data_IF_684994194009
#
_entry.id   IF_684994194009
#
_cell.length_a   1.000
_cell.length_b   1.000
_cell.length_c   1.000
_cell.angle_alpha   90.00
_cell.angle_beta   90.00
_cell.angle_gamma   90.00
#
_symmetry.space_group_name_H-M   'P 1'
#
loop_
_entity.id
_entity.type
_entity.pdbx_description
1 polymer ?
#
# COMPACT_ATOMS: atom_id res chain seq x y z
N UNK A 1 -33.08 -92.28 -24.20
CA UNK A 1 -33.69 -93.27 -25.75
C UNK A 1 -32.72 -93.71 -26.57
N UNK A 2 -31.74 -94.43 -25.58
CA UNK A 2 -30.98 -94.76 -26.38
C UNK A 2 -31.26 -95.94 -28.04
N UNK A 3 -30.91 -95.12 -29.07
CA UNK A 3 -31.26 -95.83 -30.34
C UNK A 3 -30.37 -96.93 -30.48
N UNK A 4 -30.40 -98.27 -30.86
CA UNK A 4 -29.75 -98.89 -31.16
C UNK A 4 -29.76 -99.34 -32.66
N UNK A 5 -28.55 -99.01 -33.14
CA UNK A 5 -28.33 -99.52 -34.61
C UNK A 5 -27.88 -100.14 -34.82
N UNK A 6 -28.41 -101.67 -35.25
CA UNK A 6 -27.83 -103.17 -36.47
C UNK A 6 -26.59 -102.59 -37.09
N UNK A 7 -25.04 -102.94 -37.09
CA UNK A 7 -24.45 -102.59 -38.07
C UNK A 7 -23.87 -103.90 -38.22
N UNK A 8 -24.33 -104.51 -39.83
CA UNK A 8 -24.35 -105.20 -40.73
C UNK A 8 -23.18 -104.90 -41.69
N UNK A 9 -22.47 -103.93 -41.69
CA UNK A 9 -21.15 -103.76 -42.64
C UNK A 9 -20.12 -102.47 -41.90
N UNK A 10 -19.27 -102.91 -42.93
CA UNK A 10 -18.14 -101.54 -42.01
C UNK A 10 -19.05 -100.17 -42.36
N UNK A 11 -19.34 -99.50 -41.26
CA UNK A 11 -19.80 -98.45 -41.04
C UNK A 11 -19.08 -97.28 -40.01
N UNK A 12 -18.76 -95.99 -41.56
CA UNK A 12 -18.19 -95.23 -40.76
C UNK A 12 -18.81 -93.96 -39.89
N UNK A 13 -18.91 -93.81 -38.63
CA UNK A 13 -19.42 -92.32 -38.42
C UNK A 13 -18.60 -91.20 -38.12
N UNK A 14 -18.76 -90.22 -38.61
CA UNK A 14 -18.54 -88.70 -38.61
C UNK A 14 -18.80 -87.78 -37.46
N UNK A 15 -18.00 -87.63 -36.81
CA UNK A 15 -18.37 -86.63 -35.58
C UNK A 15 -18.23 -85.05 -36.40
N UNK A 16 -18.95 -84.27 -36.27
CA UNK A 16 -19.01 -82.86 -36.62
C UNK A 16 -19.27 -81.63 -35.20
N UNK A 17 -18.19 -81.27 -35.20
CA UNK A 17 -18.22 -79.79 -34.15
C UNK A 17 -18.20 -78.49 -34.56
N UNK A 18 -19.10 -77.63 -34.04
CA UNK A 18 -19.26 -76.72 -33.55
C UNK A 18 -18.44 -75.77 -32.59
N UNK A 19 -17.93 -74.96 -33.46
CA UNK A 19 -17.27 -73.72 -32.61
C UNK A 19 -17.65 -73.10 -31.87
N UNK A 20 -17.42 -72.81 -30.57
CA UNK A 20 -18.56 -71.98 -29.44
C UNK A 20 -17.40 -70.97 -29.55
N UNK A 21 -18.00 -69.67 -29.70
CA UNK A 21 -18.24 -68.32 -29.92
C UNK A 21 -18.41 -67.20 -29.05
N UNK A 22 -17.84 -66.40 -28.43
CA UNK A 22 -18.18 -65.38 -27.45
C UNK A 22 -17.86 -63.93 -28.01
N UNK A 23 -19.17 -63.09 -27.22
CA UNK A 23 -18.37 -61.52 -27.17
C UNK A 23 -17.57 -61.11 -26.87
N UNK A 24 -16.99 -59.97 -27.33
CA UNK A 24 -15.98 -59.10 -26.90
C UNK A 24 -16.36 -57.50 -27.64
N UNK A 25 -17.36 -56.99 -26.44
CA UNK A 25 -17.54 -55.67 -26.25
C UNK A 25 -16.68 -54.75 -25.58
N UNK A 26 -16.83 -53.42 -25.89
CA UNK A 26 -16.27 -52.19 -25.70
C UNK A 26 -17.06 -51.12 -25.21
N UNK A 27 -16.53 -50.90 -23.82
CA UNK A 27 -17.45 -49.93 -23.18
C UNK A 27 -16.20 -48.42 -22.82
N UNK A 28 -16.26 -47.47 -23.30
CA UNK A 28 -16.13 -45.96 -23.73
C UNK A 28 -15.79 -45.57 -22.27
N UNK A 29 -16.43 -46.07 -21.62
CA UNK A 29 -16.76 -45.55 -19.78
C UNK A 29 -16.15 -43.76 -19.50
N UNK A 30 -17.19 -43.04 -20.42
CA UNK A 30 -17.38 -41.77 -20.04
C UNK A 30 -16.59 -41.20 -21.34
N UNK A 31 -15.89 -41.92 -22.48
CA UNK A 31 -15.16 -41.87 -23.71
C UNK A 31 -16.42 -42.00 -24.73
N UNK A 32 -16.71 -40.98 -25.73
CA UNK A 32 -17.14 -40.88 -27.11
C UNK A 32 -16.71 -41.72 -28.05
N UNK A 33 -17.99 -41.97 -29.31
CA UNK A 33 -17.39 -42.66 -30.32
C UNK A 33 -17.30 -44.34 -30.00
N UNK A 34 -17.69 -44.74 -30.66
CA UNK A 34 -18.11 -46.63 -31.18
C UNK A 34 -17.25 -46.97 -31.16
N UNK A 35 -16.71 -48.14 -31.12
CA UNK A 35 -16.17 -49.65 -30.89
C UNK A 35 -16.43 -50.58 -30.93
N UNK A 36 -17.07 -51.49 -32.50
CA UNK A 36 -17.62 -52.16 -32.88
C UNK A 36 -17.05 -53.78 -32.30
N UNK A 37 -18.11 -54.40 -31.88
CA UNK A 37 -18.44 -55.56 -31.08
C UNK A 37 -17.69 -56.67 -32.04
N UNK A 38 -16.47 -57.91 -31.16
CA UNK A 38 -15.96 -58.68 -31.93
C UNK A 38 -16.52 -59.80 -31.33
N UNK A 39 -16.61 -61.21 -31.88
CA UNK A 39 -16.68 -62.64 -31.69
C UNK A 39 -15.26 -63.08 -31.52
N UNK A 40 -14.70 -64.22 -30.49
CA UNK A 40 -13.83 -65.05 -30.51
C UNK A 40 -14.26 -66.14 -30.49
N UNK A 41 -13.47 -67.01 -30.53
CA UNK A 41 -13.52 -68.81 -30.19
C UNK A 41 -13.31 -68.66 -28.80
N UNK A 42 -13.88 -69.71 -28.05
CA UNK A 42 -13.08 -70.05 -27.03
C UNK A 42 -11.98 -70.54 -26.57
N UNK A 43 -11.34 -70.44 -25.98
CA UNK A 43 -9.59 -70.24 -25.74
C UNK A 43 -8.64 -70.21 -26.58
N UNK A 44 -8.99 -68.96 -27.36
CA UNK A 44 -8.61 -68.32 -28.71
C UNK A 44 -8.13 -66.90 -27.41
N UNK A 45 -6.67 -66.56 -28.08
CA UNK A 45 -5.89 -65.78 -28.11
C UNK A 45 -6.73 -64.16 -28.60
N UNK A 46 -6.74 -63.22 -28.35
CA UNK A 46 -7.26 -62.08 -28.83
C UNK A 46 -6.42 -61.05 -28.14
N UNK A 47 -5.78 -60.38 -28.81
CA UNK A 47 -5.35 -59.02 -28.97
C UNK A 47 -5.95 -57.73 -28.54
N UNK A 48 -5.81 -57.00 -27.52
CA UNK A 48 -6.56 -55.53 -27.27
C UNK A 48 -5.75 -54.84 -28.49
N UNK A 49 -6.87 -53.67 -29.03
CA UNK A 49 -6.92 -52.97 -29.97
C UNK A 49 -6.33 -51.97 -29.10
N UNK A 50 -5.77 -50.55 -30.09
CA UNK A 50 -5.70 -49.35 -29.49
C UNK A 50 -6.85 -48.91 -28.98
N UNK A 51 -6.81 -47.80 -28.25
CA UNK A 51 -8.00 -46.93 -28.01
C UNK A 51 -8.72 -46.59 -29.42
N UNK A 52 -9.94 -46.84 -29.42
CA UNK A 52 -10.74 -46.38 -30.62
C UNK A 52 -11.59 -44.85 -30.03
N UNK A 53 -11.86 -44.88 -28.47
CA UNK A 53 -13.26 -43.64 -27.92
C UNK A 53 -12.09 -42.76 -28.19
N UNK A 54 -12.93 -41.49 -28.27
CA UNK A 54 -12.27 -40.17 -28.20
C UNK A 54 -12.71 -39.55 -26.61
N UNK A 55 -11.84 -39.53 -25.87
CA UNK A 55 -11.39 -39.16 -24.58
C UNK A 55 -12.38 -38.07 -23.67
N UNK A 56 -12.78 -38.61 -22.54
CA UNK A 56 -13.53 -36.97 -22.11
C UNK A 56 -12.18 -35.48 -21.89
N UNK A 57 -13.07 -35.00 -21.66
CA UNK A 57 -12.83 -33.65 -21.66
C UNK A 57 -11.65 -33.59 -20.50
N UNK A 58 -10.20 -32.98 -20.88
CA UNK A 58 -9.12 -32.97 -20.12
C UNK A 58 -8.55 -34.39 -19.25
N UNK A 59 -9.21 -35.77 -19.98
CA UNK A 59 -8.24 -36.65 -20.01
C UNK A 59 -7.66 -37.20 -21.31
N UNK A 60 -6.55 -38.28 -20.74
CA UNK A 60 -6.32 -39.33 -21.68
C UNK A 60 -6.26 -41.01 -21.38
N UNK A 61 -6.48 -41.32 -22.28
CA UNK A 61 -6.38 -42.37 -22.31
C UNK A 61 -5.21 -43.35 -21.63
N UNK A 62 -5.65 -44.39 -20.54
CA UNK A 62 -4.30 -44.75 -19.58
C UNK A 62 -4.28 -46.40 -19.95
N UNK A 63 -5.50 -46.73 -19.93
CA UNK A 63 -4.96 -49.00 -20.24
C UNK A 63 -6.35 -49.37 -20.39
N UNK A 64 -7.15 -49.96 -20.65
CA UNK A 64 -7.95 -51.40 -20.63
C UNK A 64 -8.52 -51.96 -19.48
N UNK A 65 -9.67 -51.70 -18.90
CA UNK A 65 -9.94 -52.91 -17.42
C UNK A 65 -10.74 -54.30 -18.22
N UNK A 66 -10.76 -55.26 -18.00
CA UNK A 66 -10.71 -56.43 -17.93
C UNK A 66 -11.37 -57.48 -16.67
N UNK A 67 -12.50 -57.23 -15.97
CA UNK A 67 -12.67 -57.81 -14.46
C UNK A 67 -11.97 -56.98 -13.94
N UNK A 68 -11.13 -57.51 -13.09
CA UNK A 68 -10.46 -56.51 -12.04
C UNK A 68 -8.66 -56.12 -12.52
N UNK A 69 -8.29 -57.03 -13.96
CA UNK A 69 -7.11 -57.32 -14.46
C UNK A 69 -6.75 -55.51 -15.20
N UNK A 70 -6.03 -54.27 -15.04
CA UNK A 70 -5.66 -53.32 -16.40
C UNK A 70 -4.30 -54.22 -17.68
N UNK A 71 -4.85 -53.85 -18.93
CA UNK A 71 -4.07 -54.36 -19.87
C UNK A 71 -3.77 -53.21 -20.39
N UNK A 72 -2.88 -53.20 -21.50
CA UNK A 72 -2.44 -52.18 -22.25
C UNK A 72 -2.61 -52.45 -23.63
N UNK A 73 -3.06 -51.71 -24.70
CA UNK A 73 -3.14 -52.43 -25.92
C UNK A 73 -1.66 -52.64 -26.43
N UNK A 74 -1.88 -54.21 -27.42
CA UNK A 74 -1.52 -55.06 -28.30
C UNK A 74 -0.97 -55.96 -26.85
N UNK A 75 -1.64 -55.76 -25.79
CA UNK A 75 -1.53 -57.43 -25.06
C UNK A 75 -2.50 -58.08 -25.34
N UNK A 76 -2.48 -59.44 -24.88
CA UNK A 76 -3.37 -60.34 -25.94
C UNK A 76 -4.49 -61.39 -24.18
N UNK A 77 -5.06 -61.47 -24.48
CA UNK A 77 -5.88 -62.44 -23.32
C UNK A 77 -6.51 -63.75 -23.94
N UNK A 78 -7.19 -64.53 -23.72
CA UNK A 78 -7.29 -65.81 -23.88
C UNK A 78 -9.21 -65.66 -23.43
N UNK A 79 -10.02 -65.95 -24.18
CA UNK A 79 -11.60 -66.02 -24.24
C UNK A 79 -12.24 -67.12 -24.02
N UNK A 80 -12.60 -67.16 -22.86
CA UNK A 80 -13.61 -68.25 -22.51
C UNK A 80 -14.89 -67.91 -21.77
N UNK A 81 -15.51 -66.85 -22.09
CA UNK A 81 -16.65 -66.20 -21.71
C UNK A 81 -16.65 -65.26 -22.35
N UNK A 82 -17.90 -64.44 -22.31
CA UNK A 82 -18.59 -62.93 -22.66
C UNK A 82 -17.34 -62.30 -22.04
N UNK A 83 -16.81 -61.13 -22.83
CA UNK A 83 -15.82 -60.11 -22.22
C UNK A 83 -16.00 -58.91 -22.68
N UNK A 84 -16.35 -57.68 -21.10
CA UNK A 84 -16.60 -56.93 -21.63
C UNK A 84 -14.82 -55.79 -21.11
N UNK A 85 -14.30 -55.04 -22.11
CA UNK A 85 -13.62 -54.32 -22.14
C UNK A 85 -13.59 -53.03 -22.11
N UNK A 86 -13.21 -52.43 -20.54
CA UNK A 86 -13.89 -50.84 -20.70
C UNK A 86 -12.52 -50.23 -20.48
N UNK A 87 -12.56 -48.89 -21.22
CA UNK A 87 -11.53 -47.97 -21.29
C UNK A 87 -11.43 -47.20 -19.89
N UNK A 88 -10.29 -47.03 -19.48
CA UNK A 88 -9.67 -46.41 -17.78
C UNK A 88 -8.97 -45.18 -18.45
N UNK A 89 -9.54 -43.52 -18.25
CA UNK A 89 -8.46 -42.93 -18.38
C UNK A 89 -7.81 -41.79 -17.21
N UNK A 90 -7.42 -41.28 -17.73
CA UNK A 90 -6.87 -40.35 -16.39
C UNK A 90 -6.70 -39.09 -16.58
N UNK A 91 -6.19 -38.37 -15.89
CA UNK A 91 -6.39 -36.65 -16.03
C UNK A 91 -5.20 -36.35 -16.54
N UNK A 92 -5.47 -35.50 -17.83
CA UNK A 92 -4.06 -34.71 -18.20
C UNK A 92 -3.75 -33.36 -16.78
N UNK A 93 -2.46 -33.44 -16.69
CA UNK A 93 -2.08 -32.63 -15.98
C UNK A 93 -1.39 -31.47 -16.04
N UNK A 94 -1.07 -30.25 -15.97
CA UNK A 94 -0.50 -28.88 -16.18
C UNK A 94 0.31 -28.32 -15.34
N UNK A 95 1.07 -27.26 -15.37
CA UNK A 95 2.12 -26.76 -14.36
C UNK A 95 1.51 -25.24 -15.03
N UNK A 96 1.40 -24.57 -13.42
CA UNK A 96 1.53 -23.22 -13.62
C UNK A 96 2.78 -22.57 -12.77
N UNK A 97 3.28 -22.12 -13.17
CA UNK A 97 4.92 -21.42 -12.67
C UNK A 97 4.66 -19.60 -12.62
N UNK A 98 5.41 -18.92 -12.18
CA UNK A 98 5.91 -17.90 -12.00
C UNK A 98 7.09 -17.74 -12.27
N UNK A 99 7.40 -16.19 -13.13
CA UNK A 99 8.68 -15.62 -13.26
C UNK A 99 8.95 -14.16 -12.76
N UNK A 100 9.56 -13.76 -12.29
CA UNK A 100 9.72 -12.37 -11.51
C UNK A 100 10.08 -11.58 -12.51
N UNK A 101 9.99 -11.98 -14.32
CA UNK A 101 10.53 -11.08 -14.86
C UNK A 101 11.65 -9.99 -14.99
N UNK A 102 11.65 -8.93 -14.60
CA UNK A 102 13.24 -7.97 -14.61
C UNK A 102 13.52 -8.27 -12.77
N UNK A 103 12.75 -8.72 -11.62
CA UNK A 103 12.64 -9.02 -10.23
C UNK A 103 13.08 -9.97 -10.39
N UNK A 104 13.43 -10.60 -8.54
CA UNK A 104 14.08 -11.18 -8.18
C UNK A 104 13.14 -12.26 -6.97
N UNK A 105 13.25 -13.24 -6.91
CA UNK A 105 12.61 -14.52 -6.12
C UNK A 105 12.52 -15.60 -6.72
N UNK A 106 11.93 -16.33 -5.74
CA UNK A 106 10.89 -17.76 -6.27
C UNK A 106 9.45 -17.66 -5.82
N UNK A 107 8.88 -18.38 -6.81
CA UNK A 107 7.55 -18.00 -6.22
C UNK A 107 7.43 -19.58 -6.40
N UNK A 108 6.38 -20.54 -5.26
CA UNK A 108 5.91 -21.64 -5.22
C UNK A 108 4.35 -22.08 -6.72
N UNK A 109 4.77 -22.00 -7.53
CA UNK A 109 3.50 -22.21 -8.89
C UNK A 109 2.78 -23.51 -8.40
N UNK A 110 2.20 -24.68 -8.82
CA UNK A 110 0.99 -25.69 -9.14
C UNK A 110 0.98 -26.45 -9.93
N UNK A 111 0.64 -27.75 -9.83
CA UNK A 111 0.06 -28.71 -11.03
C UNK A 111 -0.98 -28.79 -10.78
N UNK A 112 -1.45 -29.02 -11.69
CA UNK A 112 -3.32 -29.05 -11.57
C UNK A 112 -3.79 -29.62 -12.63
N UNK A 113 -5.13 -30.18 -12.74
CA UNK A 113 -5.72 -30.99 -14.09
C UNK A 113 -5.70 -30.18 -14.97
N UNK A 114 -5.76 -30.30 -16.13
CA UNK A 114 -5.86 -29.42 -17.58
C UNK A 114 -7.43 -28.89 -17.08
N UNK A 115 -7.59 -27.72 -17.72
CA UNK A 115 -8.68 -27.42 -17.93
C UNK A 115 -9.64 -26.59 -16.45
N UNK A 116 -8.33 -26.85 -15.61
CA UNK A 116 -8.99 -26.19 -14.20
C UNK A 116 -8.59 -24.86 -13.97
N UNK A 117 -9.37 -23.99 -13.44
CA UNK A 117 -9.81 -22.75 -12.67
C UNK A 117 -8.24 -23.21 -11.60
N UNK A 118 -7.85 -21.86 -11.77
CA UNK A 118 -6.22 -20.97 -11.26
C UNK A 118 -6.61 -19.62 -10.76
N UNK A 119 -6.21 -19.13 -9.34
CA UNK A 119 -5.81 -18.18 -8.81
C UNK A 119 -5.08 -17.73 -8.70
N UNK A 120 -4.55 -16.38 -9.52
CA UNK A 120 -3.67 -16.10 -9.66
C UNK A 120 -2.55 -15.24 -8.09
N UNK A 121 -1.64 -15.60 -7.54
CA UNK A 121 -1.02 -14.80 -6.39
C UNK A 121 -0.80 -13.84 -6.20
N UNK A 122 -0.67 -13.23 -5.29
CA UNK A 122 -0.15 -11.97 -4.62
C UNK A 122 1.76 -11.79 -5.44
N UNK A 123 1.95 -10.84 -5.59
CA UNK A 123 3.41 -11.07 -6.00
C UNK A 123 4.08 -11.15 -4.58
N UNK A 124 5.10 -12.11 -4.84
CA UNK A 124 5.88 -12.73 -3.83
C UNK A 124 7.45 -11.89 -4.32
N UNK A 125 7.73 -11.23 -5.88
CA UNK A 125 9.01 -11.63 -5.25
C UNK A 125 9.22 -10.05 -5.36
N UNK A 126 10.78 -9.80 -5.26
CA UNK A 126 11.23 -8.35 -5.17
C UNK A 126 11.55 -7.95 -6.13
N UNK A 127 11.09 -6.57 -6.06
CA UNK A 127 11.30 -5.48 -7.12
C UNK A 127 12.34 -4.98 -7.52
N UNK A 128 12.31 -4.66 -8.73
CA UNK A 128 13.85 -3.99 -9.11
C UNK A 128 13.87 -2.88 -8.88
N UNK A 129 15.78 -2.39 -8.50
CA UNK A 129 15.40 -0.96 -8.15
C UNK A 129 14.60 0.03 -9.02
N UNK A 130 14.03 1.10 -7.73
CA UNK A 130 13.72 2.52 -8.22
C UNK A 130 11.92 2.00 -8.92
N UNK A 131 11.75 0.76 -9.11
CA UNK A 131 10.14 0.03 -9.42
C UNK A 131 9.19 -0.57 -8.51
N UNK A 132 8.04 -0.63 -8.74
CA UNK A 132 7.19 -1.59 -7.60
C UNK A 132 6.43 -2.40 -9.29
N UNK A 133 5.71 -3.44 -8.22
CA UNK A 133 4.54 -4.10 -9.16
C UNK A 133 3.75 -3.48 -9.84
N UNK A 134 3.35 -3.93 -10.66
CA UNK A 134 2.64 -3.03 -11.33
C UNK A 134 1.23 -4.66 -11.93
N UNK A 135 1.00 -5.48 -12.22
CA UNK A 135 0.27 -6.76 -13.05
C UNK A 135 0.93 -7.64 -13.07
N UNK A 136 0.60 -8.98 -13.04
CA UNK A 136 0.98 -10.12 -14.25
C UNK A 136 0.76 -10.10 -15.57
N UNK A 137 1.21 -10.99 -16.55
CA UNK A 137 1.34 -11.18 -17.41
C UNK A 137 1.07 -12.19 -17.76
N UNK A 138 -0.17 -12.84 -18.49
CA UNK A 138 -0.89 -14.43 -18.68
C UNK A 138 -0.73 -14.56 -20.14
N UNK A 139 -0.13 -15.43 -21.03
CA UNK A 139 -0.29 -15.57 -22.76
C UNK A 139 -0.33 -13.55 -23.08
N UNK A 140 0.44 -12.86 -22.92
CA UNK A 140 -0.02 -11.58 -23.29
C UNK A 140 -0.96 -10.80 -22.54
N UNK A 141 -1.42 -11.30 -21.80
CA UNK A 141 -2.48 -10.91 -21.09
C UNK A 141 -2.45 -9.78 -19.97
N UNK A 142 -2.62 -8.82 -19.49
CA UNK A 142 -2.21 -8.01 -18.25
C UNK A 142 -3.97 -8.30 -16.76
N UNK A 143 -2.85 -9.33 -16.08
CA UNK A 143 -3.93 -9.58 -15.02
C UNK A 143 -4.08 -9.46 -13.67
N UNK A 144 -4.95 -8.96 -13.01
CA UNK A 144 -4.28 -8.27 -11.37
C UNK A 144 -3.98 -9.57 -10.59
N UNK A 145 -3.33 -8.97 -9.71
CA UNK A 145 -3.53 -10.01 -8.32
C UNK A 145 -4.69 -10.70 -8.09
N UNK A 146 -5.29 -12.27 -7.51
CA UNK A 146 -6.35 -12.64 -7.12
C UNK A 146 -7.19 -12.80 -8.94
N UNK A 147 -6.80 -12.55 -9.76
CA UNK A 147 -7.54 -12.99 -10.54
C UNK A 147 -7.83 -14.63 -11.14
N UNK A 148 -9.21 -14.97 -11.78
CA UNK A 148 -9.30 -16.36 -11.77
C UNK A 148 -8.60 -16.69 -13.28
N UNK A 149 -8.15 -17.79 -13.84
CA UNK A 149 -7.74 -18.31 -15.47
C UNK A 149 -7.82 -19.64 -15.10
N UNK A 150 -8.59 -19.98 -16.71
CA UNK A 150 -8.31 -21.35 -16.97
C UNK A 150 -7.36 -21.84 -17.27
N UNK A 151 -6.72 -23.02 -16.68
CA UNK A 151 -5.18 -23.26 -17.16
C UNK A 151 -5.84 -24.74 -18.51
N UNK A 152 -5.26 -24.36 -19.58
CA UNK A 152 -5.69 -25.61 -20.70
C UNK A 152 -4.07 -26.46 -21.28
N UNK A 153 -2.81 -25.53 -20.66
CA UNK A 153 -1.63 -26.14 -21.04
C UNK A 153 -0.67 -25.37 -19.90
N UNK A 154 0.67 -26.22 -19.85
CA UNK A 154 1.68 -25.68 -18.95
C UNK A 154 2.12 -23.62 -19.16
N UNK A 155 1.69 -22.84 -18.03
CA UNK A 155 1.21 -21.68 -17.98
C UNK A 155 2.47 -20.92 -17.69
N UNK A 156 3.13 -20.15 -17.58
CA UNK A 156 3.51 -18.85 -17.11
C UNK A 156 3.13 -17.72 -16.60
N UNK A 157 3.51 -17.39 -15.37
CA UNK A 157 2.71 -16.24 -15.38
C UNK A 157 3.76 -14.85 -14.77
N UNK A 158 4.09 -13.94 -15.94
CA UNK A 158 5.32 -13.31 -15.41
C UNK A 158 5.23 -11.48 -14.87
N UNK A 159 5.41 -11.59 -13.50
CA UNK A 159 5.69 -9.91 -13.26
C UNK A 159 5.77 -8.97 -14.09
N UNK A 160 5.15 -7.80 -14.32
CA UNK A 160 5.52 -6.62 -14.85
C UNK A 160 6.04 -5.34 -13.94
N UNK A 161 6.55 -4.39 -13.99
CA UNK A 161 7.11 -3.57 -12.90
C UNK A 161 7.08 -2.55 -13.71
N UNK A 162 7.13 -1.06 -12.62
CA UNK A 162 6.73 -0.16 -13.11
C UNK A 162 7.61 0.56 -12.65
N UNK A 163 7.74 2.00 -12.50
CA UNK A 163 8.97 2.68 -11.86
C UNK A 163 8.07 3.36 -10.95
N UNK A 164 8.54 3.23 -9.58
CA UNK A 164 7.94 4.06 -8.72
C UNK A 164 7.83 5.72 -8.87
N UNK A 165 6.82 6.29 -9.00
CA UNK A 165 6.44 7.79 -8.92
C UNK A 165 7.83 8.45 -8.02
N UNK A 166 8.30 9.30 -7.99
CA UNK A 166 9.07 10.17 -7.06
C UNK A 166 8.06 10.87 -5.92
N UNK A 167 8.32 9.99 -4.79
CA UNK A 167 7.70 11.07 -3.55
C UNK A 167 7.95 12.62 -3.77
N UNK A 168 7.39 13.71 -3.94
CA UNK A 168 7.45 14.71 -3.84
C UNK A 168 7.24 15.22 -2.69
N UNK A 169 8.18 15.29 -1.90
CA UNK A 169 8.26 15.50 -0.11
C UNK A 169 6.99 16.64 -0.12
N UNK A 170 6.55 16.54 0.90
CA UNK A 170 5.77 17.84 1.25
C UNK A 170 6.56 19.26 1.22
N UNK A 171 5.79 20.49 0.60
CA UNK A 171 6.14 21.66 0.89
C UNK A 171 6.01 22.46 1.76
N UNK A 172 6.96 22.41 3.21
CA UNK A 172 6.23 22.88 4.10
C UNK A 172 6.50 24.53 3.62
N UNK A 173 5.05 25.28 3.46
CA UNK A 173 5.22 26.95 3.94
C UNK A 173 5.97 27.24 5.08
N UNK A 174 6.65 28.46 4.77
CA UNK A 174 7.37 29.08 5.60
C UNK A 174 7.04 30.78 5.92
N UNK A 175 7.01 30.89 7.18
CA UNK A 175 6.50 32.46 7.91
C UNK A 175 7.42 32.97 8.33
N UNK A 176 7.65 34.11 8.55
CA UNK A 176 8.56 35.45 9.34
C UNK A 176 7.49 36.01 10.34
N UNK A 177 8.64 35.86 11.41
CA UNK A 177 8.24 37.11 12.69
C UNK A 177 9.37 38.16 12.73
N UNK A 178 8.45 39.41 12.34
CA UNK A 178 9.47 40.80 12.33
C UNK A 178 8.73 41.29 13.55
N UNK A 179 10.31 42.28 14.04
CA UNK A 179 9.88 43.19 15.40
C UNK A 179 10.11 44.31 14.77
N UNK A 180 9.13 45.50 15.13
CA UNK A 180 9.22 47.03 15.04
C UNK A 180 9.29 47.61 15.78
N UNK A 181 9.94 48.42 15.74
CA UNK A 181 10.27 49.22 17.00
C UNK A 181 9.42 50.30 17.48
N UNK A 182 8.54 50.49 16.80
CA UNK A 182 7.54 51.39 16.98
C UNK A 182 8.29 52.87 17.52
N UNK A 183 9.28 53.49 16.83
CA UNK A 183 9.16 54.71 17.25
C UNK A 183 10.53 54.92 18.21
N UNK A 184 10.68 53.63 18.81
CA UNK A 184 12.09 53.08 19.33
C UNK A 184 13.48 53.08 18.43
N UNK A 185 14.71 52.97 19.06
CA UNK A 185 15.51 52.47 17.75
C UNK A 185 16.56 51.60 17.67
N UNK A 186 16.94 50.59 16.62
CA UNK A 186 17.74 49.43 17.06
C UNK A 186 17.09 48.45 16.23
N UNK A 187 17.77 47.25 16.09
CA UNK A 187 17.37 46.35 15.30
C UNK A 187 17.11 44.80 16.21
N UNK A 188 15.95 44.02 15.58
CA UNK A 188 16.11 42.66 16.21
C UNK A 188 16.14 41.80 14.96
N UNK A 189 16.74 40.39 15.01
CA UNK A 189 17.05 39.21 14.21
C UNK A 189 15.02 39.05 13.56
N UNK A 190 14.63 39.07 12.24
CA UNK A 190 13.90 38.33 11.72
C UNK A 190 14.06 36.76 12.24
N UNK A 191 12.65 36.15 12.29
CA UNK A 191 12.43 34.32 12.99
C UNK A 191 11.47 33.95 11.34
N UNK A 192 12.78 32.81 11.01
CA UNK A 192 11.96 31.97 10.29
C UNK A 192 11.11 30.61 10.25
N UNK A 193 10.01 30.30 10.57
CA UNK A 193 9.29 29.15 10.68
C UNK A 193 8.65 28.58 9.44
N UNK A 194 8.19 27.05 10.19
CA UNK A 194 6.91 26.35 9.43
C UNK A 194 6.01 27.08 9.51
N UNK A 195 4.76 27.33 8.60
CA UNK A 195 3.39 27.64 9.06
C UNK A 195 2.36 27.04 10.19
N UNK A 196 1.95 27.61 11.01
CA UNK A 196 1.58 26.94 11.97
C UNK A 196 2.35 26.44 13.70
N UNK A 197 3.43 26.97 13.40
CA UNK A 197 4.95 26.61 14.07
C UNK A 197 4.50 27.32 15.33
N UNK A 198 4.52 27.35 16.85
CA UNK A 198 4.18 27.98 18.32
C UNK A 198 5.39 28.94 18.11
N UNK A 199 5.75 30.28 18.72
CA UNK A 199 6.93 31.51 18.57
C UNK A 199 6.78 31.87 20.46
N UNK A 200 7.85 31.83 20.84
CA UNK A 200 7.83 32.36 22.02
C UNK A 200 8.03 34.23 21.58
N UNK A 201 7.55 34.72 22.18
CA UNK A 201 7.78 36.77 21.84
C UNK A 201 9.02 37.32 22.73
N UNK A 202 9.79 37.47 22.14
CA UNK A 202 10.93 38.03 22.34
C UNK A 202 11.44 39.58 23.51
N UNK A 203 12.24 38.95 24.44
CA UNK A 203 12.59 40.35 25.16
C UNK A 203 12.22 41.41 24.38
N UNK A 204 12.03 42.69 24.91
CA UNK A 204 12.48 43.72 24.09
C UNK A 204 13.61 44.18 24.10
N UNK A 205 14.51 44.16 22.55
CA UNK A 205 15.35 44.22 22.11
C UNK A 205 15.99 45.93 21.54
N UNK A 206 14.67 46.57 21.62
CA UNK A 206 14.77 47.98 21.29
C UNK A 206 15.51 49.01 21.98
N UNK A 207 15.89 50.31 21.88
CA UNK A 207 16.14 51.56 23.18
C UNK A 207 14.75 51.99 22.72
N UNK A 208 14.53 52.55 23.74
CA UNK A 208 13.48 53.45 24.01
C UNK A 208 13.15 54.72 23.28
N UNK A 209 11.80 55.56 23.05
CA UNK A 209 12.33 56.35 22.95
C UNK A 209 12.05 57.36 24.18
N UNK A 210 12.66 58.74 23.97
CA UNK A 210 12.34 59.58 25.22
C UNK A 210 11.75 59.48 25.94
N UNK A 211 12.09 59.28 26.86
CA UNK A 211 11.03 59.58 28.52
C UNK A 211 9.66 58.42 28.45
N UNK A 212 10.26 57.30 27.61
CA UNK A 212 9.51 55.94 27.43
C UNK A 212 9.77 54.98 28.24
N UNK A 213 9.23 54.12 28.45
CA UNK A 213 9.67 52.84 28.31
C UNK A 213 8.52 51.24 28.26
N UNK A 214 9.37 50.60 27.81
CA UNK A 214 8.65 49.28 26.80
C UNK A 214 7.79 48.46 27.94
N UNK A 215 6.44 48.59 27.77
CA UNK A 215 5.43 48.35 28.04
C UNK A 215 4.71 46.82 27.44
N UNK A 216 5.06 46.40 26.39
CA UNK A 216 4.99 44.92 25.83
C UNK A 216 4.96 45.07 23.95
N UNK A 217 4.00 43.83 23.28
CA UNK A 217 4.51 43.80 22.10
C UNK A 217 2.69 44.09 21.67
N UNK A 218 2.67 44.76 20.16
CA UNK A 218 1.23 44.61 19.70
C UNK A 218 1.56 43.65 18.51
N UNK A 219 0.33 42.72 18.36
CA UNK A 219 0.20 42.00 17.30
C UNK A 219 -0.90 42.31 16.47
N UNK A 220 -1.26 43.48 15.39
CA UNK A 220 -2.58 43.49 14.97
C UNK A 220 -2.98 44.84 15.97
N UNK A 221 -3.97 44.61 16.69
CA UNK A 221 -4.90 45.19 17.52
C UNK A 221 -4.46 44.96 19.63
N UNK A 222 -3.89 42.96 19.69
CA UNK A 222 -3.80 42.94 20.03
C UNK A 222 -2.49 42.89 21.10
N UNK A 223 -2.67 42.94 22.53
CA UNK A 223 -1.30 43.20 23.79
C UNK A 223 -0.98 42.02 23.84
N UNK A 224 0.38 41.94 23.23
CA UNK A 224 1.36 40.56 25.02
C UNK A 224 2.47 41.73 25.16
N UNK A 225 3.01 40.43 26.21
CA UNK A 225 4.11 40.55 26.75
C UNK A 225 5.10 39.91 25.88
N UNK A 226 6.20 40.28 26.85
CA UNK A 226 7.63 39.47 26.60
C UNK A 226 7.88 38.13 27.08
N UNK A 227 8.19 37.24 26.34
CA UNK A 227 7.45 35.48 26.28
C UNK A 227 6.70 35.02 26.39
N UNK A 228 5.71 35.84 25.77
CA UNK A 228 4.15 35.04 25.41
C UNK A 228 4.44 34.17 24.16
N UNK A 229 3.53 32.63 24.01
CA UNK A 229 4.00 32.35 23.08
C UNK A 229 2.43 32.45 21.79
N UNK A 230 2.43 33.01 20.87
CA UNK A 230 2.12 32.45 19.88
C UNK A 230 2.07 31.22 18.86
N UNK A 231 0.76 31.31 17.93
CA UNK A 231 1.17 30.70 16.57
C UNK A 231 0.82 31.44 15.50
N UNK A 232 1.88 31.46 14.59
CA UNK A 232 2.18 32.02 13.35
C UNK A 232 1.91 31.45 12.69
N UNK A 233 1.04 31.58 11.73
CA UNK A 233 0.57 31.16 10.36
C UNK A 233 0.64 31.86 9.34
N UNK A 234 1.41 33.10 9.17
CA UNK A 234 1.77 33.63 8.37
C UNK A 234 2.76 35.17 8.56
N UNK A 235 3.07 35.75 7.62
CA UNK A 235 4.29 36.62 8.14
C UNK A 235 3.40 37.46 9.04
N UNK A 236 4.04 37.98 10.60
CA UNK A 236 3.47 38.70 11.76
C UNK A 236 4.02 39.57 12.13
N UNK A 237 3.79 40.88 12.11
CA UNK A 237 4.83 42.12 12.14
C UNK A 237 4.74 41.77 13.75
N UNK A 238 5.08 42.44 14.77
CA UNK A 238 5.42 42.36 16.38
C UNK A 238 6.08 43.96 16.74
N UNK A 239 4.73 44.50 17.20
CA UNK A 239 5.25 46.30 17.06
C UNK A 239 5.35 46.43 18.63
N UNK A 240 6.57 46.84 18.92
CA UNK A 240 6.61 47.60 20.06
C UNK A 240 5.68 48.30 20.94
N UNK A 241 5.33 48.36 22.23
CA UNK A 241 4.14 49.40 22.79
C UNK A 241 4.88 49.94 24.04
N UNK A 242 5.25 51.95 23.44
CA UNK A 242 5.81 52.42 24.71
C UNK A 242 4.99 52.86 25.73
N UNK A 243 4.92 53.38 27.04
CA UNK A 243 4.27 54.28 27.57
C UNK A 243 5.10 55.12 28.15
N UNK A 244 4.88 56.38 28.99
CA UNK A 244 5.84 57.35 29.35
C UNK A 244 6.53 57.24 30.88
N UNK A 245 7.28 57.57 31.25
CA UNK A 245 8.13 57.37 32.70
C UNK A 245 7.45 58.89 32.97
N UNK A 246 6.61 58.08 34.33
CA UNK A 246 6.01 59.62 35.17
C UNK A 246 7.14 60.71 35.83
N UNK A 247 7.77 61.87 35.93
CA UNK A 247 8.43 62.70 35.80
C UNK A 247 7.37 63.11 37.27
N UNK A 248 8.43 63.31 38.26
CA UNK A 248 7.76 64.17 39.14
C UNK A 248 8.83 65.67 38.66
N UNK A 249 7.58 66.65 38.99
CA UNK A 249 8.32 67.74 39.10
C UNK A 249 9.54 67.69 39.88
N UNK A 250 10.66 68.62 39.44
CA UNK A 250 11.61 69.35 40.36
C UNK A 250 11.13 69.94 40.97
N UNK A 251 11.37 69.81 42.72
CA UNK A 251 10.99 70.63 43.75
C UNK A 251 11.20 72.17 43.71
N UNK A 252 10.47 73.23 44.06
CA UNK A 252 10.71 74.35 44.17
C UNK A 252 11.65 74.64 45.11
N UNK A 253 12.70 75.58 44.76
CA UNK A 253 13.98 76.06 45.58
C UNK A 253 13.01 77.43 46.25
N UNK A 254 12.48 77.68 47.49
CA UNK A 254 12.25 78.99 47.80
C UNK A 254 13.67 79.76 48.69
N UNK A 255 13.36 81.11 48.60
CA UNK A 255 14.97 81.72 48.92
C UNK A 255 14.24 82.71 50.03
N UNK A 256 15.00 82.89 51.50
CA UNK A 256 14.82 83.98 51.72
C UNK A 256 15.07 85.62 52.47
N UNK A 257 14.43 86.17 52.12
CA UNK A 257 15.17 87.54 52.06
C UNK A 257 14.76 88.42 53.66
N UNK A 258 15.83 88.26 54.32
CA UNK A 258 15.96 89.05 55.47
C UNK A 258 16.48 90.52 55.29
N UNK A 259 15.82 91.43 56.62
CA UNK A 259 16.46 92.88 56.07
C UNK A 259 16.98 93.18 57.96
N UNK A 260 18.90 93.73 57.62
CA UNK A 260 18.99 94.64 59.10
C UNK A 260 19.45 95.75 58.63
N UNK A 261 19.04 96.94 59.72
CA UNK A 261 18.79 98.20 59.24
C UNK A 261 20.15 98.74 59.54
N UNK A 262 21.31 98.10 60.06
CA UNK A 262 22.40 98.69 60.56
C UNK A 262 22.30 99.42 61.65
N UNK A 263 23.12 100.91 61.70
CA UNK A 263 23.05 102.01 62.60
C UNK A 263 21.47 102.71 61.90
N UNK A 264 20.68 102.83 61.30
CA UNK A 264 19.43 103.31 60.91
C UNK A 264 18.01 102.61 61.52
N UNK A 265 17.03 103.48 61.66
CA UNK A 265 15.94 103.22 62.57
C UNK A 265 14.93 102.39 62.24
N UNK A 266 15.34 101.55 60.37
CA UNK A 266 14.19 101.17 59.74
C UNK A 266 13.50 100.24 60.07
N UNK A 267 11.92 99.28 59.86
CA UNK A 267 12.08 98.42 60.04
C UNK A 267 11.56 97.28 58.52
N UNK A 268 11.65 96.35 58.21
CA UNK A 268 10.87 95.76 57.25
C UNK A 268 10.86 94.16 57.43
N UNK A 269 9.48 93.60 56.77
CA UNK A 269 9.11 92.34 57.05
C UNK A 269 9.87 91.60 55.94
N UNK A 270 10.45 90.47 56.58
CA UNK A 270 10.81 89.40 55.25
C UNK A 270 10.15 88.61 54.99
N UNK A 271 10.21 88.04 53.45
CA UNK A 271 9.38 87.69 52.96
C UNK A 271 10.07 86.28 52.01
N UNK A 272 9.68 84.96 52.01
CA UNK A 272 9.82 84.12 51.19
C UNK A 272 9.64 83.91 49.72
N UNK A 273 10.59 84.13 48.43
CA UNK A 273 10.50 84.43 47.42
C UNK A 273 10.94 82.85 46.51
N UNK A 274 10.14 82.68 45.57
CA UNK A 274 11.02 81.25 44.56
C UNK A 274 12.05 81.77 44.15
N UNK A 275 13.30 81.03 43.86
CA UNK A 275 14.33 81.69 43.45
C UNK A 275 14.57 82.12 42.06
N UNK A 276 14.79 82.99 41.84
CA UNK A 276 14.80 83.88 40.57
C UNK A 276 13.56 85.34 40.53
N UNK A 277 12.71 85.31 41.21
CA UNK A 277 11.77 86.14 41.94
C UNK A 277 12.41 87.43 41.65
N UNK A 278 11.73 88.43 41.28
CA UNK A 278 12.30 89.66 41.38
C UNK A 278 11.32 90.26 42.97
N UNK A 279 12.50 91.22 43.61
CA UNK A 279 11.69 91.97 44.88
C UNK A 279 11.99 92.80 44.33
N UNK A 280 10.76 93.75 45.26
CA UNK A 280 10.89 94.97 45.11
C UNK A 280 10.97 95.51 46.29
N UNK A 281 11.43 97.09 46.68
CA UNK A 281 11.35 97.79 47.76
C UNK A 281 10.38 98.53 48.19
N UNK A 282 9.43 98.64 49.06
CA UNK A 282 8.89 99.84 49.29
C UNK A 282 9.24 100.97 50.07
N UNK A 283 9.92 101.52 50.56
CA UNK A 283 9.86 102.79 51.12
C UNK A 283 8.78 103.36 51.54
N UNK A 284 8.45 103.34 52.73
CA UNK A 284 7.44 104.03 53.68
C UNK A 284 8.70 104.94 54.35
N UNK A 285 8.23 106.67 53.72
CA UNK A 285 8.79 107.85 54.26
C UNK A 285 8.89 107.88 55.70
#
# INVERSE_FOLDING_TARGET
>A
ENAELPIEKDTEVIAIWEDIEYKVTFNGNGGSGDMPEKKAKKGSEFELPNNGFEAPKNKKFSHWKIGNENKNPGEKITIDGDTEITAIWKDIMVNVTYNPGEGSGEMKGATITKGSTYKLLANGFTAPENKEFDIWEVNGEKLSPNSEITVDKDTVITAIWKNKTPETPPVTEKVKVIYDANGGSGNMEVKELNKGSKYTLLANGFTAPAKKKFKGWKIGETEYAAGDEITVDKDTTVTAVWEDIETTPPAKEEVQVSYEPGEGSGTMDGSKLEKGSKYTLLTTG
#
